data_IF_673870570130
#
_entry.id   IF_673870570130
#
_cell.length_a   1.000
_cell.length_b   1.000
_cell.length_c   1.000
_cell.angle_alpha   90.00
_cell.angle_beta   90.00
_cell.angle_gamma   90.00
#
_symmetry.space_group_name_H-M   'P 1'
#
loop_
_entity.id
_entity.type
_entity.pdbx_description
1 polymer ?
#
# COMPACT_ATOMS: atom_id res chain seq x y z
N UNK A 1 -5.00 7.39 -22.16
CA UNK A 1 -3.77 6.73 -21.61
C UNK A 1 -3.90 5.64 -22.86
N UNK A 2 -2.59 4.89 -22.80
CA UNK A 2 -2.01 3.66 -23.90
C UNK A 2 -2.93 1.98 -23.08
N UNK A 3 -3.42 1.54 -23.82
CA UNK A 3 -3.87 0.15 -23.38
C UNK A 3 -2.45 -0.65 -23.40
N UNK A 4 -1.57 -0.26 -24.44
CA UNK A 4 -0.29 -0.85 -23.43
C UNK A 4 1.28 0.05 -23.51
N UNK A 5 1.06 0.63 -22.28
CA UNK A 5 2.59 1.64 -21.81
C UNK A 5 3.78 1.25 -21.97
N UNK A 6 4.03 -0.26 -22.04
CA UNK A 6 5.48 -0.81 -21.27
C UNK A 6 5.73 -0.87 -23.07
N UNK A 7 5.23 -0.57 -24.21
CA UNK A 7 5.96 0.05 -25.69
C UNK A 7 6.79 0.68 -25.67
N UNK A 8 5.68 1.81 -24.66
CA UNK A 8 6.42 3.64 -25.28
C UNK A 8 7.53 3.71 -23.86
N UNK A 9 7.48 3.20 -23.15
CA UNK A 9 8.62 3.17 -22.01
C UNK A 9 10.00 2.19 -22.36
N UNK A 10 9.77 1.04 -22.83
CA UNK A 10 10.41 0.30 -23.57
C UNK A 10 11.50 1.21 -24.34
N UNK A 11 10.42 1.84 -25.33
CA UNK A 11 11.57 2.80 -26.46
C UNK A 11 12.25 4.16 -25.62
N UNK A 12 11.56 4.68 -25.03
CA UNK A 12 12.12 5.42 -23.98
C UNK A 12 13.51 4.99 -23.45
N UNK A 13 13.14 3.84 -22.65
CA UNK A 13 14.79 3.17 -22.13
C UNK A 13 15.83 2.97 -22.73
N UNK A 14 15.41 2.03 -24.64
CA UNK A 14 16.25 2.07 -25.29
C UNK A 14 16.96 3.36 -26.06
N UNK A 15 16.06 4.60 -25.75
CA UNK A 15 17.04 6.03 -26.20
C UNK A 15 18.12 6.33 -25.01
N UNK A 16 17.73 5.54 -23.74
CA UNK A 16 18.15 6.34 -22.45
C UNK A 16 17.60 7.63 -21.76
N UNK A 17 16.20 7.99 -22.19
CA UNK A 17 15.17 9.12 -21.57
C UNK A 17 14.60 9.03 -20.94
N UNK A 18 14.85 7.54 -19.85
CA UNK A 18 13.89 7.64 -18.98
C UNK A 18 14.97 8.53 -17.37
N UNK A 19 13.97 8.71 -16.98
CA UNK A 19 14.75 9.37 -15.45
C UNK A 19 15.61 8.00 -14.59
N UNK A 20 16.75 8.52 -14.06
CA UNK A 20 17.89 7.84 -13.49
C UNK A 20 17.36 6.79 -12.79
N UNK A 21 15.94 6.94 -11.78
CA UNK A 21 15.36 6.06 -10.77
C UNK A 21 14.83 4.68 -11.66
N UNK A 22 14.57 5.13 -12.60
CA UNK A 22 13.33 3.85 -13.81
C UNK A 22 14.34 3.74 -14.57
N UNK A 23 15.44 3.74 -15.19
CA UNK A 23 16.63 3.45 -15.49
C UNK A 23 17.36 2.13 -14.61
N UNK A 24 17.65 2.11 -13.24
CA UNK A 24 17.96 1.32 -12.36
C UNK A 24 17.06 0.41 -12.06
N UNK A 25 16.12 -0.02 -12.43
CA UNK A 25 15.50 -0.97 -12.29
C UNK A 25 15.18 -2.04 -13.86
N UNK A 26 16.21 -1.53 -15.01
CA UNK A 26 16.67 -2.57 -15.54
C UNK A 26 17.86 -3.29 -15.15
N UNK A 27 18.30 -2.98 -14.41
CA UNK A 27 19.96 -3.71 -14.05
C UNK A 27 19.49 -4.32 -12.92
N UNK A 28 18.54 -3.68 -11.64
CA UNK A 28 18.13 -4.49 -10.94
C UNK A 28 17.68 -6.14 -10.72
N UNK A 29 18.50 -7.32 -10.23
CA UNK A 29 18.17 -8.60 -10.47
C UNK A 29 16.83 -8.95 -9.75
N UNK A 30 16.07 -9.69 -9.85
CA UNK A 30 15.09 -10.91 -9.27
C UNK A 30 15.48 -11.73 -9.23
N UNK A 31 14.50 -12.61 -8.02
CA UNK A 31 14.64 -13.79 -7.95
C UNK A 31 13.55 -14.85 -9.20
N UNK A 32 15.12 -15.11 -9.94
CA UNK A 32 14.21 -16.24 -11.07
C UNK A 32 13.02 -17.49 -10.43
N UNK A 33 12.88 -17.83 -9.54
CA UNK A 33 12.16 -19.22 -9.26
C UNK A 33 11.12 -17.91 -9.04
N UNK A 34 11.02 -16.98 -8.61
CA UNK A 34 9.25 -15.61 -8.19
C UNK A 34 9.00 -14.90 -9.76
N UNK A 35 10.68 -14.44 -10.43
CA UNK A 35 10.28 -13.58 -11.18
C UNK A 35 11.44 -14.40 -12.64
N UNK A 36 10.96 -15.09 -12.94
CA UNK A 36 11.59 -15.66 -14.43
C UNK A 36 11.66 -14.26 -15.83
N UNK A 37 10.93 -13.17 -15.90
CA UNK A 37 11.11 -12.02 -16.34
C UNK A 37 11.96 -11.26 -16.36
N UNK A 38 13.19 -11.91 -14.92
CA UNK A 38 14.51 -11.55 -14.39
C UNK A 38 15.07 -10.48 -14.12
N UNK A 39 14.77 -9.55 -14.22
CA UNK A 39 14.71 -7.81 -13.53
C UNK A 39 13.68 -7.40 -13.48
N UNK A 40 13.29 -6.47 -12.45
CA UNK A 40 12.46 -5.41 -12.17
C UNK A 40 12.14 -4.51 -13.30
N UNK A 41 12.78 -4.27 -14.21
CA UNK A 41 12.19 -3.29 -15.31
C UNK A 41 11.12 -4.12 -16.12
N UNK A 42 11.23 -5.27 -16.27
CA UNK A 42 10.76 -6.55 -17.34
C UNK A 42 9.78 -6.56 -16.76
N UNK A 43 9.47 -6.76 -14.82
CA UNK A 43 8.29 -6.99 -14.31
C UNK A 43 7.25 -5.81 -14.29
N UNK A 44 7.52 -4.53 -13.56
CA UNK A 44 7.00 -2.95 -14.59
C UNK A 44 6.46 -2.83 -15.39
N UNK A 45 7.15 -3.32 -16.57
CA UNK A 45 6.57 -3.24 -17.83
C UNK A 45 5.28 -4.33 -18.04
N UNK A 46 5.40 -5.10 -17.42
CA UNK A 46 4.26 -6.78 -17.55
C UNK A 46 3.08 -5.77 -16.67
N UNK A 47 3.42 -5.30 -15.38
CA UNK A 47 2.23 -4.72 -13.98
C UNK A 47 1.75 -3.60 -15.18
N UNK A 48 2.04 -2.41 -15.70
CA UNK A 48 1.94 -1.16 -16.35
C UNK A 48 0.74 -1.85 -17.39
N UNK A 49 0.94 -2.49 -18.01
CA UNK A 49 0.16 -3.25 -19.21
C UNK A 49 -1.03 -3.64 -18.44
N UNK A 50 -1.43 -4.71 -17.62
CA UNK A 50 -2.02 -5.26 -16.62
C UNK A 50 -2.86 -3.88 -16.02
N UNK A 51 -2.37 -3.23 -15.50
CA UNK A 51 -2.83 -2.00 -14.80
C UNK A 51 -3.72 -1.05 -15.65
N UNK A 52 -2.95 -1.02 -16.78
CA UNK A 52 -4.29 -0.24 -18.44
C UNK A 52 -5.33 -1.02 -18.56
N UNK A 53 -5.30 -2.00 -18.20
CA UNK A 53 -6.43 -2.88 -18.76
C UNK A 53 -7.76 -2.54 -17.27
N UNK A 54 -7.24 -2.26 -16.26
CA UNK A 54 -8.12 -2.44 -15.28
C UNK A 54 -8.53 -0.85 -14.99
N UNK A 55 -7.71 -0.06 -15.04
CA UNK A 55 -7.42 1.43 -14.69
C UNK A 55 -8.65 2.25 -14.15
N UNK A 56 -9.61 1.94 -15.20
CA UNK A 56 -11.24 2.20 -15.31
C UNK A 56 -12.10 2.11 -14.14
N UNK A 57 -11.37 1.10 -13.44
CA UNK A 57 -12.33 0.22 -12.30
C UNK A 57 -12.18 1.04 -11.55
N UNK A 58 -10.70 1.88 -11.22
CA UNK A 58 -10.19 2.24 -10.11
C UNK A 58 -10.51 3.69 -9.71
N UNK A 59 -10.55 4.45 -8.50
CA UNK A 59 -11.41 5.99 -8.07
C UNK A 59 -10.85 6.83 -9.10
N UNK A 60 -8.65 6.76 -9.11
CA UNK A 60 -7.90 7.60 -10.37
C UNK A 60 -7.41 7.16 -11.00
N UNK A 61 -7.99 7.04 -12.41
CA UNK A 61 -7.44 6.33 -13.26
C UNK A 61 -5.61 6.25 -13.39
N UNK A 62 -5.41 7.97 -13.53
CA UNK A 62 -3.97 8.29 -13.69
C UNK A 62 -3.28 8.19 -12.46
N UNK A 63 -3.57 8.50 -11.76
CA UNK A 63 -2.71 8.08 -10.16
C UNK A 63 -2.29 6.76 -10.34
N UNK A 64 -3.51 5.63 -10.55
CA UNK A 64 -3.17 4.37 -10.60
C UNK A 64 -2.08 4.20 -11.67
N UNK A 65 -2.19 4.43 -12.66
CA UNK A 65 -0.87 4.20 -13.55
C UNK A 65 0.23 4.46 -13.07
N UNK A 66 0.47 5.90 -12.23
CA UNK A 66 1.75 5.92 -12.09
C UNK A 66 2.16 5.17 -10.78
N UNK A 67 1.44 4.63 -9.92
CA UNK A 67 1.62 3.94 -9.17
C UNK A 67 1.86 2.76 -9.29
N UNK A 68 1.38 2.03 -10.49
CA UNK A 68 1.35 0.40 -10.78
C UNK A 68 2.95 1.04 -11.39
N UNK A 69 3.72 2.21 -12.57
CA UNK A 69 5.03 2.23 -12.65
C UNK A 69 5.93 2.54 -11.78
N UNK A 70 5.07 3.49 -10.13
CA UNK A 70 6.59 2.91 -9.68
C UNK A 70 6.44 2.40 -8.56
N UNK A 71 5.52 1.27 -7.93
CA UNK A 71 5.37 0.52 -7.42
C UNK A 71 6.51 -0.22 -6.39
N UNK A 72 7.59 -0.84 -7.65
CA UNK A 72 8.77 -1.28 -7.40
C UNK A 72 10.15 -0.36 -7.38
N UNK A 73 9.95 0.68 -7.45
CA UNK A 73 11.00 2.12 -7.13
C UNK A 73 11.99 1.81 -6.64
N UNK A 74 11.46 1.36 -5.27
CA UNK A 74 12.57 0.84 -4.01
C UNK A 74 13.56 -0.01 -4.31
N UNK A 75 13.24 -0.97 -5.07
CA UNK A 75 13.95 -2.58 -5.16
C UNK A 75 15.69 -2.10 -5.57
N UNK A 76 15.50 -1.28 -6.21
CA UNK A 76 17.52 -1.04 -6.52
C UNK A 76 18.31 -0.76 -5.63
N UNK A 77 17.83 0.28 -4.51
CA UNK A 77 18.36 0.28 -3.38
C UNK A 77 18.76 -0.69 -1.90
N UNK A 78 17.59 -1.74 -2.55
CA UNK A 78 17.56 -2.62 -1.09
C UNK A 78 17.87 -3.84 -1.50
N UNK A 79 17.53 -4.22 -2.65
CA UNK A 79 17.66 -5.78 -3.22
C UNK A 79 19.54 -6.12 -2.57
N UNK A 80 19.38 -7.49 -2.38
CA UNK A 80 20.25 -8.24 -1.85
C UNK A 80 20.92 -9.09 -3.06
N UNK A 81 22.09 -9.58 -2.60
CA UNK A 81 23.00 -10.25 -3.19
C UNK A 81 21.91 -11.64 -4.40
N UNK A 82 21.33 -12.27 -3.23
CA UNK A 82 19.81 -13.06 -3.47
C UNK A 82 18.92 -12.76 -4.51
N UNK A 83 18.50 -11.66 -4.49
CA UNK A 83 17.23 -11.00 -5.32
C UNK A 83 16.45 -10.37 -4.17
N UNK A 84 16.49 -10.47 -2.94
CA UNK A 84 15.34 -10.34 -1.81
C UNK A 84 15.54 -8.87 -1.78
N UNK A 85 14.37 -8.22 -1.98
CA UNK A 85 14.27 -6.73 -1.39
C UNK A 85 13.04 -6.00 -0.31
N UNK A 86 13.54 -6.46 0.64
CA UNK A 86 13.43 -6.41 2.40
C UNK A 86 13.60 -4.71 2.56
N UNK A 87 11.66 -4.37 2.43
CA UNK A 87 11.65 -2.68 2.77
C UNK A 87 11.90 -1.78 1.43
N UNK A 88 11.52 -2.46 0.54
CA UNK A 88 11.53 -2.07 -0.90
C UNK A 88 10.22 -0.84 -0.89
N UNK A 89 9.28 -1.24 -0.25
CA UNK A 89 8.21 -0.20 -0.28
C UNK A 89 8.25 1.05 0.43
N UNK A 90 9.19 1.07 1.44
CA UNK A 90 9.56 2.33 2.30
C UNK A 90 10.78 2.90 1.08
N UNK A 91 11.61 2.71 1.13
CA UNK A 91 12.90 2.89 -0.20
C UNK A 91 12.33 3.70 -1.22
N UNK A 92 10.42 3.05 -1.99
CA UNK A 92 9.78 3.46 -2.85
C UNK A 92 9.31 4.83 -2.56
N UNK A 93 8.81 5.19 -1.30
CA UNK A 93 8.51 6.34 -0.96
C UNK A 93 9.33 7.48 -0.56
N UNK A 94 10.36 6.80 -0.21
CA UNK A 94 11.42 7.94 -0.26
C UNK A 94 12.10 8.58 -1.57
N UNK A 95 12.45 7.56 -2.41
CA UNK A 95 12.63 7.37 -3.92
C UNK A 95 11.51 8.55 -4.62
N UNK A 96 10.31 7.59 -4.47
CA UNK A 96 9.10 9.19 -4.99
C UNK A 96 9.22 10.73 -4.64
N UNK A 97 9.58 10.46 -2.96
CA UNK A 97 9.25 12.08 -2.68
C UNK A 97 10.92 12.85 -3.45
N UNK A 98 11.75 11.99 -3.48
CA UNK A 98 12.92 12.85 -3.63
C UNK A 98 12.84 12.96 -5.16
N UNK A 99 12.40 12.00 -5.66
CA UNK A 99 12.50 12.37 -7.52
C UNK A 99 11.75 12.59 -8.73
N UNK A 100 10.42 12.51 -7.85
CA UNK A 100 8.83 12.23 -8.46
C UNK A 100 7.96 12.70 -7.97
N UNK A 101 7.75 13.68 -6.87
CA UNK A 101 6.80 14.62 -6.40
C UNK A 101 7.01 15.27 -6.64
N UNK A 102 7.72 16.14 -7.45
CA UNK A 102 7.70 17.72 -7.84
C UNK A 102 6.55 17.82 -9.27
N UNK A 103 6.82 16.56 -9.94
CA UNK A 103 5.84 16.55 -11.40
C UNK A 103 4.37 16.26 -11.09
N UNK A 104 4.24 16.53 -9.97
CA UNK A 104 2.75 16.95 -9.81
C UNK A 104 2.62 17.89 -8.63
N UNK A 105 1.43 18.55 -9.21
CA UNK A 105 0.84 19.73 -8.22
C UNK A 105 -0.04 19.25 -7.50
N UNK A 106 -0.91 18.36 -7.57
CA UNK A 106 -1.88 17.99 -6.60
C UNK A 106 -1.66 17.03 -5.89
N UNK A 107 -1.86 17.57 -4.34
CA UNK A 107 -1.68 16.81 -2.97
C UNK A 107 -2.38 15.71 -2.86
N UNK A 108 -3.14 15.40 -3.29
CA UNK A 108 -4.11 14.13 -2.97
C UNK A 108 -3.74 13.00 -4.43
N UNK A 109 -2.84 13.41 -5.60
CA UNK A 109 -2.30 12.56 -6.30
C UNK A 109 -1.39 12.36 -5.38
N UNK A 110 -0.45 13.19 -5.24
CA UNK A 110 1.10 12.66 -4.50
C UNK A 110 0.68 11.75 -3.27
N UNK A 111 -0.51 11.78 -2.28
CA UNK A 111 -0.49 10.94 -1.60
C UNK A 111 -0.94 9.89 -2.04
N UNK A 112 -2.22 10.02 -3.01
CA UNK A 112 -2.56 8.48 -3.88
C UNK A 112 -1.05 7.47 -4.03
N UNK A 113 -0.30 8.27 -4.57
CA UNK A 113 0.58 7.59 -5.02
C UNK A 113 1.73 7.04 -4.43
N UNK A 114 2.21 7.69 -3.39
CA UNK A 114 2.67 7.90 -2.39
C UNK A 114 2.25 6.35 -1.04
N UNK A 115 0.85 6.44 -0.70
CA UNK A 115 0.50 5.26 -0.17
C UNK A 115 0.11 4.19 -1.11
N UNK A 116 -0.20 4.17 -2.32
CA UNK A 116 0.05 2.88 -2.95
C UNK A 116 1.54 2.35 -2.97
N UNK A 117 2.49 2.99 -3.73
CA UNK A 117 3.71 2.55 -3.51
C UNK A 117 4.33 1.73 -1.98
N UNK A 118 3.57 2.58 -0.89
CA UNK A 118 3.34 1.64 0.39
C UNK A 118 2.93 0.38 0.90
N UNK A 119 1.70 0.75 0.32
CA UNK A 119 0.94 -1.03 0.93
C UNK A 119 0.64 -1.63 -0.16
N UNK A 120 1.00 -2.01 -1.66
CA UNK A 120 1.01 -2.21 -2.56
C UNK A 120 1.32 -4.17 -2.21
N UNK A 121 2.14 -4.22 -1.51
CA UNK A 121 2.63 -5.59 -1.06
C UNK A 121 1.82 -6.27 -0.15
N UNK A 122 0.69 -5.37 0.53
CA UNK A 122 0.41 -5.77 2.31
C UNK A 122 -0.52 -6.50 2.04
N UNK A 123 -1.57 -6.57 0.87
CA UNK A 123 -2.97 -7.41 0.88
C UNK A 123 -1.92 -8.65 0.56
N UNK A 124 -1.55 -8.72 -0.27
CA UNK A 124 -0.49 -10.80 -0.87
C UNK A 124 0.05 -10.77 0.84
N UNK A 125 0.91 -10.44 1.59
CA UNK A 125 1.24 -10.30 2.56
C UNK A 125 0.36 -11.21 3.83
N UNK A 126 -0.81 -10.26 3.86
CA UNK A 126 -1.60 -10.61 4.87
C UNK A 126 -2.27 -12.32 4.52
N UNK A 127 -2.16 -12.13 3.06
CA UNK A 127 -3.12 -13.77 2.68
C UNK A 127 -2.09 -14.57 3.09
N UNK A 128 -0.96 -14.37 2.13
CA UNK A 128 0.21 -15.38 2.97
C UNK A 128 0.65 -15.91 4.52
N UNK A 129 0.65 -15.03 5.46
CA UNK A 129 0.71 -14.89 6.39
C UNK A 129 -1.28 -15.35 7.68
N UNK A 130 -1.65 -15.44 6.86
CA UNK A 130 -3.26 -15.30 7.20
C UNK A 130 -3.32 -14.18 8.29
N UNK A 131 -3.01 -13.45 8.30
CA UNK A 131 -3.25 -12.02 9.11
C UNK A 131 -4.65 -12.03 9.88
N UNK A 132 -4.38 -11.75 10.97
CA UNK A 132 -5.48 -11.13 12.10
C UNK A 132 -6.37 -10.07 11.56
N UNK A 133 -7.57 -9.86 11.83
CA UNK A 133 -8.20 -8.76 11.64
C UNK A 133 -7.96 -7.23 11.89
N UNK A 134 -7.05 -7.45 12.89
CA UNK A 134 -6.08 -6.41 13.39
C UNK A 134 -4.99 -5.61 12.61
N UNK A 135 -4.65 -6.61 11.58
CA UNK A 135 -3.69 -5.92 10.48
C UNK A 135 -4.32 -5.45 9.65
N UNK A 136 -5.78 -6.13 9.13
CA UNK A 136 -6.79 -5.49 8.29
C UNK A 136 -7.20 -3.95 8.73
N UNK A 137 -7.63 -4.06 9.85
CA UNK A 137 -8.11 -2.52 10.16
C UNK A 137 -6.78 -1.56 10.10
N UNK A 138 -5.63 -2.42 10.69
CA UNK A 138 -4.56 -1.42 9.90
C UNK A 138 -4.16 -0.57 9.00
N UNK A 139 -4.09 -1.69 7.93
CA UNK A 139 -4.43 -1.50 6.26
C UNK A 139 -5.79 -0.43 6.05
N UNK A 140 -6.84 -0.61 6.52
CA UNK A 140 -8.22 0.34 6.17
C UNK A 140 -7.63 1.64 6.69
N UNK A 141 -7.45 1.76 7.85
CA UNK A 141 -6.86 3.36 8.34
C UNK A 141 -5.72 3.99 7.70
N UNK A 142 -4.86 2.90 7.23
CA UNK A 142 -3.39 4.02 6.52
C UNK A 142 -4.04 4.45 4.66
N UNK A 143 -5.33 3.02 4.78
CA UNK A 143 -5.71 4.31 2.98
C UNK A 143 -6.98 5.20 2.85
N UNK A 144 -7.79 5.14 4.25
CA UNK A 144 -8.87 5.52 4.44
C UNK A 144 -8.30 7.66 3.86
N UNK A 145 -9.75 8.03 3.57
CA UNK A 145 -9.47 9.25 2.89
C UNK A 145 -8.57 9.25 1.62
N UNK A 146 -8.32 8.34 1.28
CA UNK A 146 -6.92 8.32 0.19
C UNK A 146 -7.40 8.00 -1.56
N UNK A 147 -7.59 6.35 -1.13
CA UNK A 147 -8.46 5.21 -2.36
C UNK A 147 -8.94 4.41 -1.20
N UNK A 148 -10.18 3.99 -2.33
CA UNK A 148 -10.90 2.57 -1.38
C UNK A 148 -10.04 1.50 -1.86
N UNK A 149 -10.64 0.43 -1.13
CA UNK A 149 -9.60 -0.87 -0.96
C UNK A 149 -9.39 -1.35 -2.33
N UNK A 150 -10.60 -1.01 -3.20
CA UNK A 150 -10.33 -1.95 -4.49
C UNK A 150 -9.33 -1.32 -5.38
N UNK A 151 -8.94 -0.20 -5.17
CA UNK A 151 -8.04 0.04 -5.91
C UNK A 151 -6.60 -0.93 -5.56
N UNK A 152 -6.40 -0.91 -3.94
CA UNK A 152 -5.65 -1.98 -3.71
C UNK A 152 -5.33 -3.21 -4.30
N UNK A 153 -6.78 -3.68 -4.45
CA UNK A 153 -6.78 -5.03 -4.86
C UNK A 153 -6.26 -5.04 -6.24
N UNK A 154 -6.95 -4.20 -6.98
CA UNK A 154 -6.57 -4.00 -8.10
C UNK A 154 -4.89 -3.94 -8.72
N UNK A 155 -4.12 -3.34 -7.96
CA UNK A 155 -1.99 -3.23 -7.64
C UNK A 155 -1.88 -4.58 -7.23
N UNK A 156 -2.75 -5.06 -6.00
CA UNK A 156 -2.27 -6.39 -5.73
C UNK A 156 -2.27 -7.57 -6.59
N UNK A 157 -3.80 -7.75 -7.69
CA UNK A 157 -3.83 -8.51 -8.86
C UNK A 157 -2.30 -8.42 -9.82
N UNK A 158 -1.93 -6.71 -10.33
CA UNK A 158 -1.37 -6.19 -11.45
C UNK A 158 -0.13 -7.27 -11.23
N UNK A 159 -0.06 -6.68 -9.68
CA UNK A 159 1.58 -7.17 -9.62
C UNK A 159 1.86 -8.75 -9.55
N UNK A 160 0.92 -9.06 -8.78
CA UNK A 160 1.07 -10.82 -9.17
C UNK A 160 0.32 -11.33 -10.34
N UNK A 161 -0.10 -10.80 -11.40
CA UNK A 161 -0.25 -11.54 -12.54
C UNK A 161 1.02 -11.04 -13.58
N UNK A 162 1.80 -9.69 -13.19
CA UNK A 162 2.59 -9.32 -13.73
C UNK A 162 4.05 -10.42 -13.80
N UNK A 163 4.08 -11.13 -12.82
CA UNK A 163 5.23 -12.38 -12.88
C UNK A 163 4.79 -13.32 -13.58
N UNK A 164 5.85 -13.83 -14.48
CA UNK A 164 5.37 -14.71 -15.47
C UNK A 164 5.08 -16.16 -14.88
N UNK A 165 6.03 -16.61 -13.64
CA UNK A 165 5.46 -17.26 -12.83
C UNK A 165 4.56 -17.52 -12.12
N UNK A 166 3.34 -16.62 -12.42
CA UNK A 166 2.07 -16.60 -12.00
C UNK A 166 1.40 -17.90 -11.87
N UNK A 167 0.61 -18.46 -10.62
CA UNK A 167 -0.06 -19.33 -10.67
C UNK A 167 -1.81 -18.68 -10.45
N UNK A 168 -2.65 -19.24 -11.26
CA UNK A 168 -4.17 -18.66 -11.20
C UNK A 168 -4.95 -18.80 -10.17
N UNK A 169 -4.24 -19.70 -8.91
CA UNK A 169 -4.60 -20.14 -7.49
C UNK A 169 -4.46 -19.17 -6.72
N UNK A 170 -3.56 -17.94 -7.02
CA UNK A 170 -3.08 -17.03 -5.82
C UNK A 170 -4.03 -15.68 -6.18
N UNK A 171 -4.51 -15.61 -7.40
CA UNK A 171 -5.47 -14.87 -7.17
C UNK A 171 -6.88 -14.98 -6.86
N UNK A 172 -7.64 -16.16 -7.14
CA UNK A 172 -8.23 -16.82 -6.18
C UNK A 172 -8.70 -16.62 -4.64
N UNK A 173 -7.14 -17.11 -4.34
CA UNK A 173 -7.20 -16.90 -2.70
C UNK A 173 -6.84 -15.65 -2.41
N UNK A 174 -6.15 -14.44 -3.31
CA UNK A 174 -6.69 -13.12 -2.63
C UNK A 174 -7.83 -12.69 -2.46
N UNK A 175 -9.08 -12.99 -3.69
CA UNK A 175 -10.55 -12.67 -3.79
C UNK A 175 -11.31 -13.51 -2.40
N UNK A 176 -10.92 -14.47 -2.47
CA UNK A 176 -11.51 -15.18 -1.20
C UNK A 176 -10.97 -14.49 0.26
N UNK A 177 -10.03 -14.27 0.38
CA UNK A 177 -9.48 -13.59 1.41
C UNK A 177 -10.11 -12.04 2.07
N UNK A 178 -9.64 -11.53 0.61
CA UNK A 178 -10.37 -9.70 0.97
C UNK A 178 -12.16 -10.09 1.33
N UNK A 179 -12.85 -11.05 0.41
CA UNK A 179 -14.27 -10.84 0.53
C UNK A 179 -14.61 -11.52 1.77
N UNK A 180 -13.73 -12.42 2.24
CA UNK A 180 -13.77 -12.86 4.08
C UNK A 180 -13.36 -12.00 5.04
N UNK A 181 -12.74 -10.55 4.63
CA UNK A 181 -12.52 -9.39 5.40
C UNK A 181 -13.66 -8.39 5.16
N UNK A 182 -14.12 -8.37 4.25
CA UNK A 182 -14.64 -7.23 3.66
C UNK A 182 -16.43 -7.83 4.54
N UNK A 183 -16.27 -8.72 4.59
CA UNK A 183 -17.80 -9.55 5.15
C UNK A 183 -17.61 -9.11 6.37
N UNK A 184 -16.66 -9.71 7.41
CA UNK A 184 -16.21 -9.50 8.51
C UNK A 184 -16.04 -8.36 9.17
N UNK A 185 -15.15 -7.57 8.48
CA UNK A 185 -14.75 -5.82 8.87
C UNK A 185 -15.04 -5.26 8.15
N UNK A 186 -15.92 -5.54 6.91
CA UNK A 186 -16.01 -4.13 6.09
C UNK A 186 -14.98 -3.76 5.33
N UNK A 187 -15.04 -2.40 4.38
CA UNK A 187 -14.11 -1.96 3.36
C UNK A 187 -14.06 -0.73 3.97
N UNK A 188 -13.59 0.12 5.21
CA UNK A 188 -13.91 1.32 5.53
C UNK A 188 -12.76 1.03 7.05
N UNK A 189 -12.12 2.36 7.34
CA UNK A 189 -11.57 2.18 8.80
C UNK A 189 -12.76 2.58 9.94
N UNK A 190 -12.49 1.62 11.05
CA UNK A 190 -13.47 1.31 12.40
C UNK A 190 -13.75 2.84 12.75
N UNK A 191 -15.08 3.41 12.28
CA UNK A 191 -15.42 4.52 13.55
C UNK A 191 -14.48 5.00 14.61
N UNK A 192 -13.86 5.30 15.26
CA UNK A 192 -13.15 5.71 16.74
C UNK A 192 -14.48 5.68 17.41
N UNK A 193 -14.46 4.70 18.79
CA UNK A 193 -14.94 4.91 19.39
C UNK A 193 -14.84 6.61 20.75
N UNK A 194 -13.60 6.57 20.84
CA UNK A 194 -13.29 7.92 21.08
C UNK A 194 -12.87 8.79 20.68
N UNK A 195 -13.05 9.91 20.62
CA UNK A 195 -12.89 11.46 20.24
C UNK A 195 -11.91 12.20 21.21
N UNK A 196 -11.58 13.34 20.61
CA UNK A 196 -10.94 14.41 21.50
C UNK A 196 -12.42 14.86 22.20
N UNK A 197 -13.27 15.18 21.60
CA UNK A 197 -14.66 15.40 22.77
C UNK A 197 -14.65 14.75 23.74
N UNK A 198 -14.81 13.26 24.23
CA UNK A 198 -15.28 12.31 24.94
C UNK A 198 -13.94 12.20 25.76
N UNK A 199 -12.51 12.54 25.03
CA UNK A 199 -11.39 12.53 26.08
C UNK A 199 -11.17 13.82 27.22
N UNK A 200 -12.38 14.87 26.50
CA UNK A 200 -12.44 16.44 27.58
C UNK A 200 -13.43 15.96 28.50
N UNK A 201 -14.71 14.95 28.28
CA UNK A 201 -15.90 14.25 29.00
C UNK A 201 -14.47 13.52 30.07
N UNK A 202 -14.01 12.79 30.01
CA UNK A 202 -13.42 11.71 30.56
C UNK A 202 -12.45 12.50 31.99
N UNK A 203 -11.94 14.34 31.53
CA UNK A 203 -11.41 15.00 32.61
C UNK A 203 -10.23 14.93 31.27
N UNK A 204 -9.25 14.42 30.38
CA UNK A 204 -7.95 14.80 29.93
C UNK A 204 -7.81 16.19 29.31
N UNK A 205 -6.72 17.08 29.78
CA UNK A 205 -6.19 18.09 29.59
C UNK A 205 -5.89 18.18 27.90
N UNK A 206 -6.52 18.62 26.97
CA UNK A 206 -5.53 19.17 25.42
C UNK A 206 -4.12 19.35 25.72
N UNK A 207 -3.31 18.17 25.11
CA UNK A 207 -2.00 18.60 25.50
C UNK A 207 -1.26 17.99 24.36
N UNK A 208 0.17 18.14 24.36
CA UNK A 208 0.85 16.73 23.48
C UNK A 208 0.56 15.31 23.51
N UNK A 209 -0.03 15.20 24.86
CA UNK A 209 -0.54 13.40 24.67
C UNK A 209 -1.57 13.06 24.45
N UNK A 210 -2.34 14.49 23.84
CA UNK A 210 -3.78 13.72 23.14
C UNK A 210 -3.81 13.28 22.10
N UNK A 211 -3.11 13.60 21.38
CA UNK A 211 -2.95 12.48 19.76
C UNK A 211 -2.72 10.98 20.02
N UNK A 212 -1.74 10.74 21.37
CA UNK A 212 -1.63 9.58 21.56
C UNK A 212 -2.23 8.67 22.22
N UNK A 213 -3.14 9.64 23.04
CA UNK A 213 -4.17 8.62 23.65
C UNK A 213 -5.62 8.61 22.94
N UNK A 214 -5.88 9.44 21.70
CA UNK A 214 -6.76 8.86 20.38
C UNK A 214 -6.02 8.09 20.03
N UNK A 215 -4.69 7.67 19.43
CA UNK A 215 -4.22 6.60 18.73
C UNK A 215 -4.03 5.00 19.37
N UNK A 216 -3.73 5.80 20.96
CA UNK A 216 -4.08 4.28 21.47
C UNK A 216 -5.45 3.78 22.12
N UNK A 217 -6.08 4.43 21.86
CA UNK A 217 -7.58 4.22 21.86
C UNK A 217 -8.43 3.21 21.13
N UNK A 218 -7.93 4.31 19.51
CA UNK A 218 -7.85 3.47 18.25
C UNK A 218 -7.35 2.30 18.09
N UNK A 219 -5.85 1.93 18.75
CA UNK A 219 -5.72 0.64 18.67
C UNK A 219 -5.89 -0.52 19.80
N UNK A 220 -6.23 -0.31 20.77
CA UNK A 220 -7.12 -1.37 21.37
C UNK A 220 -8.47 -1.21 20.54
N UNK A 221 -9.50 -0.56 20.00
CA UNK A 221 -10.84 -0.91 19.49
C UNK A 221 -10.36 -1.77 18.58
N UNK A 222 -9.18 -1.74 17.17
CA UNK A 222 -8.73 -2.71 16.14
C UNK A 222 -8.58 -3.84 16.78
N UNK A 223 -7.86 -4.14 17.83
CA UNK A 223 -7.86 -5.35 18.49
C UNK A 223 -8.97 -6.21 19.19
N UNK A 224 -10.24 -5.67 18.88
CA UNK A 224 -11.21 -6.06 19.40
C UNK A 224 -12.20 -5.98 20.95
N UNK A 225 -11.61 -4.76 21.61
CA UNK A 225 -11.48 -4.15 22.92
C UNK A 225 -13.45 -3.49 22.44
N UNK A 226 -13.88 -3.80 23.25
CA UNK A 226 -15.35 -2.66 23.20
C UNK A 226 -15.34 -1.39 23.97
N UNK A 227 -16.44 -0.92 23.51
CA UNK A 227 -16.01 0.73 23.97
C UNK A 227 -15.77 1.04 25.59
N UNK A 228 -16.71 0.35 26.24
CA UNK A 228 -16.79 0.56 27.42
C UNK A 228 -15.61 -0.25 27.78
N UNK A 229 -14.53 -0.91 27.56
CA UNK A 229 -13.48 -1.31 27.83
C UNK A 229 -12.28 -0.74 27.69
N UNK A 230 -12.26 -0.09 26.56
CA UNK A 230 -11.83 1.19 25.82
C UNK A 230 -11.42 2.55 27.01
N UNK A 231 -12.74 2.86 27.55
CA UNK A 231 -13.37 3.84 27.82
C UNK A 231 -12.08 3.72 29.34
N UNK A 232 -12.62 2.36 30.27
CA UNK A 232 -12.23 2.20 31.45
C UNK A 232 -10.39 1.78 32.27
N UNK A 233 -10.10 1.28 30.21
CA UNK A 233 -8.31 1.32 30.06
C UNK A 233 -7.90 2.62 30.50
N UNK A 234 -8.89 3.81 29.49
CA UNK A 234 -8.55 5.39 29.48
C UNK A 234 -8.47 5.59 30.88
N UNK A 235 -9.17 5.76 31.94
CA UNK A 235 -9.67 6.06 33.20
C UNK A 235 -8.38 5.46 33.74
N UNK A 236 -8.06 4.56 33.98
CA UNK A 236 -6.92 3.38 34.91
C UNK A 236 -5.45 4.42 34.42
N UNK A 237 -5.70 4.74 33.19
CA UNK A 237 -4.23 5.66 32.53
C UNK A 237 -4.07 7.04 33.09
N UNK A 238 -4.91 7.18 33.32
CA UNK A 238 -5.39 9.28 34.04
C UNK A 238 -4.90 9.01 35.28
N UNK A 239 -5.61 7.88 36.12
CA UNK A 239 -5.26 7.98 37.45
C UNK A 239 -4.11 7.17 38.36
N UNK A 240 -3.27 6.65 37.14
CA UNK A 240 -1.87 6.04 37.20
C UNK A 240 -0.76 6.91 36.85
N UNK A 241 -1.23 7.88 36.86
CA UNK A 241 -0.10 9.39 36.44
C UNK A 241 -0.15 10.44 38.06
#
# INVERSE_FOLDING_TARGET
MSSHPSMGLKFLLELNALIRPLETLATCPQRLDFHPEGNVMNHTLLVVDLAALCKDKTSWPLAFMWSALLHDIGKPLVTTPEGKAPGHNESGVKVFNQYFSHFFTNKKMKKYIRTMIYYHMHLMNMVRNQSKDYSYYKLLKGIEGIFPLNDLVCMSKCDKLGRLANRPETISTLDTYVEEKVSRCGNHALKPFVDGKLLIELGFKPNQDFKELLDWAYDLQMRGHDKESVIQLLKGRKDGK
#
